data_IF_984798964518
#
_entry.id   IF_984798964518
#
_cell.length_a   1.000
_cell.length_b   1.000
_cell.length_c   1.000
_cell.angle_alpha   90.00
_cell.angle_beta   90.00
_cell.angle_gamma   90.00
#
_symmetry.space_group_name_H-M   'P 1'
#
loop_
_entity.id
_entity.type
_entity.pdbx_description
1 polymer ?
#
# COMPACT_ATOMS: atom_id res chain seq x y z
N UNK A 1 1.31 -25.71 4.53
CA UNK A 1 1.37 -24.81 3.32
C UNK A 1 1.94 -23.46 3.58
N UNK A 2 3.17 -23.44 3.16
CA UNK A 2 4.47 -22.43 2.86
C UNK A 2 4.58 -21.49 2.80
N UNK A 3 3.76 -20.58 3.97
CA UNK A 3 3.52 -18.87 3.43
C UNK A 3 4.50 -18.50 4.52
N UNK A 4 5.76 -19.37 5.29
CA UNK A 4 6.81 -18.79 6.05
C UNK A 4 7.89 -18.06 5.27
N UNK A 5 7.92 -17.42 3.61
CA UNK A 5 8.64 -16.64 2.72
C UNK A 5 7.99 -15.23 2.48
N UNK A 6 6.90 -14.75 2.86
CA UNK A 6 6.75 -13.38 3.11
C UNK A 6 7.45 -12.74 3.79
N UNK A 7 8.64 -12.95 4.60
CA UNK A 7 9.31 -12.13 5.69
C UNK A 7 10.57 -12.05 5.71
N UNK A 8 11.42 -12.82 4.09
CA UNK A 8 12.99 -12.59 4.28
C UNK A 8 13.38 -12.60 3.08
N UNK A 9 13.37 -11.47 2.10
CA UNK A 9 13.89 -11.23 1.55
C UNK A 9 14.42 -9.45 0.83
N UNK A 10 14.34 -9.21 1.52
CA UNK A 10 15.58 -7.73 1.86
C UNK A 10 16.51 -7.66 1.25
N UNK A 11 16.77 -7.36 0.71
CA UNK A 11 18.18 -7.31 -0.42
C UNK A 11 18.77 -8.66 -0.92
N UNK A 12 18.32 -9.21 -2.33
CA UNK A 12 19.35 -9.13 -3.13
C UNK A 12 19.39 -8.39 -4.22
N UNK A 13 20.99 -7.67 -4.48
CA UNK A 13 21.33 -7.13 -5.44
C UNK A 13 21.65 -8.07 -6.64
N UNK A 14 20.94 -7.80 -7.62
CA UNK A 14 21.02 -9.24 -8.72
C UNK A 14 21.86 -7.83 -10.23
N UNK A 15 22.96 -8.29 -9.86
CA UNK A 15 24.19 -7.41 -11.37
C UNK A 15 23.91 -8.24 -12.18
N UNK A 16 22.88 -8.40 -13.49
CA UNK A 16 23.22 -8.51 -14.59
C UNK A 16 23.81 -7.83 -15.37
N UNK A 17 25.20 -8.84 -16.02
CA UNK A 17 26.08 -8.62 -17.33
C UNK A 17 25.10 -9.37 -18.11
N UNK A 18 24.71 -8.71 -19.46
CA UNK A 18 24.49 -9.40 -20.67
C UNK A 18 25.03 -8.41 -21.78
N UNK A 19 25.72 -8.96 -22.81
CA UNK A 19 26.29 -7.85 -23.77
C UNK A 19 25.35 -7.67 -24.76
N UNK A 20 24.93 -6.44 -25.50
CA UNK A 20 24.11 -5.95 -27.20
C UNK A 20 24.01 -6.91 -27.59
N UNK A 21 22.12 -6.63 -27.42
CA UNK A 21 21.63 -7.43 -29.26
C UNK A 21 20.44 -6.20 -29.48
N UNK A 22 20.47 -5.86 -30.92
CA UNK A 22 19.69 -4.52 -31.18
C UNK A 22 18.51 -4.90 -31.60
N UNK A 23 17.21 -4.89 -30.78
CA UNK A 23 15.78 -5.79 -31.66
C UNK A 23 15.05 -5.14 -30.17
N UNK A 24 14.04 -4.01 -30.30
CA UNK A 24 13.07 -3.50 -29.14
C UNK A 24 12.20 -4.80 -28.84
N UNK A 25 12.48 -5.84 -28.52
CA UNK A 25 11.25 -7.11 -27.75
C UNK A 25 11.67 -6.93 -26.70
N UNK A 26 11.57 -6.26 -25.77
CA UNK A 26 11.03 -6.65 -24.00
C UNK A 26 11.58 -8.17 -23.75
N UNK A 27 12.15 -8.32 -23.52
CA UNK A 27 12.72 -9.58 -22.94
C UNK A 27 11.76 -10.02 -21.69
N UNK A 28 11.23 -11.70 -22.59
CA UNK A 28 9.99 -12.40 -22.08
C UNK A 28 10.56 -13.24 -20.84
N UNK A 29 11.53 -13.23 -20.82
CA UNK A 29 12.67 -13.56 -19.04
C UNK A 29 12.16 -12.28 -18.11
N UNK A 30 11.40 -11.03 -18.23
CA UNK A 30 11.65 -10.10 -17.14
C UNK A 30 9.68 -10.36 -17.03
N UNK A 31 8.60 -11.42 -17.46
CA UNK A 31 7.66 -11.62 -16.96
C UNK A 31 7.57 -12.92 -16.67
N UNK A 32 7.45 -12.64 -15.29
CA UNK A 32 7.44 -14.39 -14.62
C UNK A 32 6.90 -14.18 -13.37
N UNK A 33 6.73 -15.48 -12.44
CA UNK A 33 6.12 -15.02 -11.06
C UNK A 33 7.19 -14.05 -10.06
N UNK A 34 8.11 -14.16 -10.16
CA UNK A 34 8.98 -13.58 -8.95
C UNK A 34 9.22 -11.97 -9.48
N UNK A 35 9.22 -11.62 -10.75
CA UNK A 35 9.14 -10.39 -11.16
C UNK A 35 7.39 -9.48 -10.87
N UNK A 36 6.11 -10.45 -10.90
CA UNK A 36 5.05 -10.32 -10.75
C UNK A 36 4.63 -9.51 -9.24
N UNK A 37 5.94 -10.00 -8.12
CA UNK A 37 5.42 -9.44 -7.08
C UNK A 37 5.39 -8.62 -5.95
N UNK A 38 4.49 -7.81 -5.54
CA UNK A 38 4.74 -6.88 -5.03
C UNK A 38 2.77 -6.28 -4.77
N UNK A 39 2.21 -4.92 -4.29
CA UNK A 39 1.05 -4.63 -4.16
C UNK A 39 1.19 -3.71 -5.41
N UNK A 40 0.01 -4.14 -6.06
CA UNK A 40 -0.50 -3.28 -7.35
C UNK A 40 -1.94 -2.88 -6.67
N UNK A 41 -2.48 -1.87 -7.22
CA UNK A 41 -3.44 -0.67 -7.17
C UNK A 41 -4.02 -0.11 -8.45
N UNK A 42 -5.09 -0.46 -8.14
CA UNK A 42 -6.58 0.00 -9.49
C UNK A 42 -7.53 1.09 -8.53
N UNK A 43 -8.27 1.79 -9.28
CA UNK A 43 -9.34 2.28 -9.25
C UNK A 43 -10.52 1.39 -9.75
N UNK A 44 -11.70 1.82 -9.34
CA UNK A 44 -13.11 0.91 -10.19
C UNK A 44 -14.09 1.95 -9.94
N UNK A 45 -15.15 1.32 -11.10
CA UNK A 45 -16.33 2.85 -11.65
C UNK A 45 -17.23 2.31 -10.55
N UNK A 46 -17.41 1.49 -9.57
CA UNK A 46 -18.39 0.80 -8.96
C UNK A 46 -18.98 2.56 -8.18
N UNK A 47 -19.58 3.22 -8.87
CA UNK A 47 -21.23 3.75 -8.13
C UNK A 47 -21.00 4.75 -6.92
N UNK A 48 -20.39 6.32 -7.30
CA UNK A 48 -20.52 7.37 -6.22
C UNK A 48 -19.48 7.78 -6.62
N UNK A 49 -19.85 9.42 -6.25
CA UNK A 49 -18.69 10.33 -6.50
C UNK A 49 -17.98 10.16 -5.26
N UNK A 50 -16.39 10.02 -5.91
CA UNK A 50 -15.65 9.91 -4.70
C UNK A 50 -14.43 9.28 -4.98
N UNK A 51 -13.25 9.43 -4.58
CA UNK A 51 -12.34 9.02 -4.70
C UNK A 51 -11.77 7.74 -3.84
N UNK A 52 -13.07 7.03 -3.52
CA UNK A 52 -13.21 5.37 -2.30
C UNK A 52 -13.24 4.65 -3.49
N UNK A 53 -13.07 4.57 -4.69
CA UNK A 53 -13.18 3.03 -5.39
C UNK A 53 -11.59 3.07 -5.25
N UNK A 54 -11.19 2.64 -4.76
CA UNK A 54 -9.68 1.65 -4.89
C UNK A 54 -9.54 0.35 -4.29
N UNK A 55 -8.61 -0.64 -5.16
CA UNK A 55 -8.39 -1.83 -5.15
C UNK A 55 -7.30 -2.36 -5.35
N UNK A 56 -6.84 -3.26 -4.72
CA UNK A 56 -5.17 -3.37 -4.38
C UNK A 56 -5.39 -4.99 -4.25
N UNK A 57 -4.49 -5.83 -5.53
CA UNK A 57 -4.35 -6.99 -4.83
C UNK A 57 -2.36 -7.24 -4.47
N UNK A 58 -2.34 -8.45 -3.37
CA UNK A 58 -0.72 -8.10 -3.38
C UNK A 58 -0.61 -9.80 -4.18
N UNK A 59 0.82 -9.64 -4.66
CA UNK A 59 1.17 -11.29 -5.37
C UNK A 59 2.55 -11.31 -5.03
N UNK A 60 2.90 -12.49 -3.84
CA UNK A 60 4.02 -12.59 -3.43
C UNK A 60 5.28 -13.09 -3.83
N UNK A 61 5.08 -13.29 -4.97
CA UNK A 61 6.15 -13.55 -6.27
C UNK A 61 6.55 -15.31 -6.20
N UNK A 62 5.95 -15.82 -5.30
CA UNK A 62 6.00 -17.22 -5.37
C UNK A 62 5.07 -18.15 -5.94
N UNK A 63 3.59 -17.13 -6.22
CA UNK A 63 2.50 -17.94 -6.76
C UNK A 63 0.90 -17.98 -5.99
N UNK A 64 1.27 -17.16 -4.54
CA UNK A 64 -0.25 -16.70 -3.79
C UNK A 64 -0.15 -15.19 -3.99
N UNK A 65 -1.57 -15.27 -4.00
CA UNK A 65 -2.32 -13.74 -3.92
C UNK A 65 -3.27 -13.49 -2.32
N UNK A 66 -3.28 -12.35 -2.58
CA UNK A 66 -3.98 -11.88 -1.39
C UNK A 66 -4.82 -10.99 -2.19
N UNK A 67 -6.47 -10.98 -2.16
CA UNK A 67 -7.36 -10.07 -3.16
C UNK A 67 -7.26 -8.76 -2.01
N UNK A 68 -6.50 -7.79 -1.18
CA UNK A 68 -6.78 -6.82 -0.71
C UNK A 68 -5.05 -6.35 -0.25
N UNK A 69 -4.50 -5.44 0.16
CA UNK A 69 -3.58 -4.96 1.00
C UNK A 69 -4.34 -5.29 2.30
N UNK A 70 -3.82 -5.79 3.51
CA UNK A 70 -3.92 -5.86 4.67
C UNK A 70 -4.37 -4.63 5.61
N UNK A 71 -4.69 -4.18 6.07
CA UNK A 71 -5.02 -2.60 6.73
C UNK A 71 -3.92 -2.30 7.93
N UNK A 72 -3.09 -3.53 8.09
CA UNK A 72 -2.07 -3.23 8.87
C UNK A 72 -0.64 -3.39 7.96
N UNK A 73 -0.53 -3.27 6.88
CA UNK A 73 0.29 -3.54 5.94
C UNK A 73 0.85 -5.12 5.95
N UNK A 74 2.33 -5.16 5.38
CA UNK A 74 2.72 -6.35 4.74
C UNK A 74 3.95 -7.03 6.26
N UNK A 75 4.22 -5.53 6.89
CA UNK A 75 5.62 -5.81 7.90
C UNK A 75 4.92 -6.77 8.99
N UNK A 76 5.74 -7.74 9.39
CA UNK A 76 5.24 -8.76 10.33
C UNK A 76 3.71 -9.59 10.31
N UNK A 77 3.07 -9.65 8.91
CA UNK A 77 2.07 -9.68 9.22
C UNK A 77 2.08 -11.22 9.34
N UNK A 78 0.64 -12.14 10.46
CA UNK A 78 0.87 -12.91 11.16
C UNK A 78 -0.26 -14.48 10.01
N UNK A 79 -0.22 -15.69 10.05
CA UNK A 79 -0.72 -16.74 9.26
C UNK A 79 -2.43 -16.28 10.23
N UNK A 80 -2.30 -16.39 11.15
CA UNK A 80 -3.88 -15.80 11.28
C UNK A 80 -4.66 -14.87 11.48
N UNK A 81 -3.54 -14.00 10.91
CA UNK A 81 -4.01 -11.97 10.04
C UNK A 81 -5.26 -12.31 8.58
N UNK A 82 -3.37 -13.92 7.67
CA UNK A 82 -4.11 -13.73 6.34
C UNK A 82 -5.29 -14.60 6.46
N UNK A 83 -5.42 -15.23 7.40
CA UNK A 83 -6.87 -16.01 7.12
C UNK A 83 -8.01 -15.24 7.27
N UNK A 84 -8.01 -13.82 7.70
CA UNK A 84 -8.81 -12.59 7.40
C UNK A 84 -9.25 -12.16 6.26
N UNK A 85 -8.19 -12.76 4.98
CA UNK A 85 -8.62 -11.85 3.83
C UNK A 85 -8.56 -13.37 3.26
N UNK A 86 -9.02 -12.68 1.63
CA UNK A 86 -9.22 -13.61 0.56
C UNK A 86 -8.25 -13.93 -0.24
N UNK A 87 -7.51 -15.27 0.19
CA UNK A 87 -6.58 -15.61 -0.32
C UNK A 87 -6.85 -16.67 -1.99
N UNK A 88 -5.86 -16.59 -2.73
CA UNK A 88 -5.66 -17.36 -3.73
C UNK A 88 -4.44 -17.90 -4.49
N UNK A 89 -4.45 -18.14 -5.75
CA UNK A 89 -2.96 -18.39 -6.39
C UNK A 89 -3.47 -18.05 -7.87
N UNK A 90 -1.84 -17.98 -8.14
CA UNK A 90 -1.39 -17.47 -9.55
C UNK A 90 -0.51 -18.41 -10.82
N UNK A 91 -0.32 -18.24 -11.14
CA UNK A 91 0.29 -18.98 -12.23
C UNK A 91 0.76 -17.90 -13.63
N UNK A 92 1.74 -17.42 -13.95
CA UNK A 92 2.30 -16.78 -15.01
C UNK A 92 2.97 -17.75 -16.02
N UNK A 93 2.48 -17.35 -17.67
CA UNK A 93 2.90 -18.04 -19.05
C UNK A 93 3.01 -17.12 -19.93
N UNK A 94 4.04 -16.45 -19.81
CA UNK A 94 4.60 -14.97 -20.45
C UNK A 94 4.28 -13.85 -20.38
N UNK A 95 3.30 -13.17 -21.15
CA UNK A 95 2.37 -11.81 -20.44
C UNK A 95 1.38 -12.28 -19.40
N UNK A 96 0.81 -13.29 -19.95
CA UNK A 96 -0.58 -13.73 -19.05
C UNK A 96 -0.70 -13.78 -17.38
N UNK A 97 -1.25 -13.86 -16.72
CA UNK A 97 -1.28 -13.97 -15.47
C UNK A 97 -2.59 -14.99 -14.94
N UNK A 98 -2.58 -16.16 -14.60
CA UNK A 98 -4.13 -16.41 -14.32
C UNK A 98 -3.94 -16.55 -12.89
N UNK A 99 -5.16 -16.63 -12.39
CA UNK A 99 -5.40 -15.84 -10.64
C UNK A 99 -6.57 -16.33 -10.47
N UNK A 100 -7.12 -17.50 -9.29
CA UNK A 100 -8.00 -17.35 -8.79
C UNK A 100 -7.67 -17.49 -7.11
N UNK A 101 -8.94 -17.26 -6.92
CA UNK A 101 -9.92 -17.26 -5.28
C UNK A 101 -10.81 -18.09 -5.10
N UNK A 102 -11.43 -18.55 -3.77
CA UNK A 102 -12.34 -19.43 -3.72
C UNK A 102 -13.68 -18.91 -4.24
N UNK A 103 -13.66 -17.28 -4.54
CA UNK A 103 -14.49 -16.82 -4.91
C UNK A 103 -14.87 -16.74 -6.43
N UNK A 104 -13.79 -16.50 -7.09
CA UNK A 104 -13.63 -15.76 -7.97
C UNK A 104 -12.36 -16.16 -9.03
N UNK A 105 -12.02 -16.17 -10.11
CA UNK A 105 -11.32 -16.25 -11.02
C UNK A 105 -10.51 -14.87 -12.15
N UNK A 106 -9.35 -14.52 -12.04
CA UNK A 106 -8.93 -13.50 -12.86
C UNK A 106 -7.85 -13.85 -14.09
N UNK A 107 -8.16 -13.04 -15.16
CA UNK A 107 -7.21 -13.10 -16.20
C UNK A 107 -6.46 -11.30 -16.17
N UNK A 108 -5.43 -11.61 -15.52
CA UNK A 108 -4.22 -10.48 -15.93
C UNK A 108 -3.51 -10.71 -16.94
N UNK A 109 -2.88 -9.31 -17.93
CA UNK A 109 -2.37 -9.22 -18.55
C UNK A 109 -1.55 -8.32 -18.65
N UNK A 110 0.09 -8.69 -18.58
CA UNK A 110 1.25 -7.09 -18.71
C UNK A 110 1.23 -6.36 -19.82
N UNK A 111 0.70 -5.02 -19.84
CA UNK A 111 1.29 -4.13 -20.13
C UNK A 111 2.12 -3.59 -20.48
N UNK A 112 2.96 -3.46 -19.28
CA UNK A 112 4.45 -3.65 -18.86
C UNK A 112 4.56 -3.84 -18.18
N UNK A 113 6.27 -3.81 -17.44
CA UNK A 113 6.51 -4.38 -16.12
C UNK A 113 5.82 -3.99 -15.01
N UNK A 114 5.36 -2.59 -14.94
CA UNK A 114 4.67 -2.08 -13.73
C UNK A 114 3.47 -1.64 -13.90
N UNK A 115 2.49 -2.40 -14.97
CA UNK A 115 0.90 -2.06 -15.61
C UNK A 115 0.33 -3.82 -15.82
N UNK A 116 -0.71 -3.49 -15.19
CA UNK A 116 -1.68 -5.11 -15.75
C UNK A 116 -2.84 -4.50 -16.21
N UNK A 117 -3.47 -4.96 -17.16
CA UNK A 117 -4.53 -5.23 -16.92
C UNK A 117 -5.40 -6.25 -16.53
N UNK A 118 -6.63 -6.36 -16.82
CA UNK A 118 -7.80 -7.23 -16.10
C UNK A 118 -8.59 -7.85 -17.20
N UNK A 119 -8.63 -8.82 -17.66
CA UNK A 119 -10.26 -9.25 -18.41
C UNK A 119 -11.88 -9.05 -17.80
N UNK A 120 -12.42 -7.65 -18.55
CA UNK A 120 -13.58 -7.69 -18.12
C UNK A 120 -13.51 -6.09 -17.43
N UNK A 121 -12.20 -5.68 -17.26
CA UNK A 121 -12.09 -4.46 -16.13
C UNK A 121 -11.98 -3.28 -17.05
N UNK A 122 -12.32 -2.50 -16.79
CA UNK A 122 -12.08 -1.30 -17.27
C UNK A 122 -10.78 -0.41 -17.33
N UNK A 123 -10.47 -0.51 -15.66
CA UNK A 123 -8.72 -0.13 -14.96
C UNK A 123 -7.64 -0.70 -15.19
N UNK A 124 -7.00 -0.15 -15.22
CA UNK A 124 -5.73 -0.65 -15.21
C UNK A 124 -4.89 -0.90 -13.39
N UNK A 125 -4.44 -1.96 -12.96
CA UNK A 125 -3.79 -2.21 -11.66
C UNK A 125 -2.27 -2.10 -12.29
N UNK A 126 -1.83 -0.76 -11.22
CA UNK A 126 -0.46 -0.37 -11.33
C UNK A 126 0.29 -0.63 -9.95
N UNK A 127 1.44 -0.94 -10.24
CA UNK A 127 2.11 -1.42 -9.08
C UNK A 127 2.67 -0.27 -8.09
N UNK A 128 2.54 -0.40 -6.92
CA UNK A 128 2.83 0.58 -6.09
C UNK A 128 4.13 0.49 -5.67
N UNK A 129 4.72 1.91 -5.72
CA UNK A 129 5.96 2.23 -5.32
C UNK A 129 6.16 2.58 -4.04
N UNK A 130 7.01 1.59 -2.87
CA UNK A 130 6.97 2.06 -1.16
C UNK A 130 8.76 1.62 -1.20
N UNK A 131 9.15 2.54 -0.75
CA UNK A 131 10.88 2.34 -0.23
C UNK A 131 10.66 1.87 1.47
N UNK A 132 11.59 1.21 1.79
CA UNK A 132 11.44 0.84 3.64
C UNK A 132 12.26 2.19 3.84
N UNK A 133 12.10 2.47 5.30
CA UNK A 133 12.85 3.64 5.92
C UNK A 133 12.83 5.03 5.35
N UNK A 134 11.95 5.24 4.57
CA UNK A 134 10.81 6.32 3.74
C UNK A 134 10.72 7.10 4.31
N UNK A 135 11.71 8.27 4.65
CA UNK A 135 11.31 9.58 5.25
C UNK A 135 10.16 11.14 4.79
N UNK A 136 9.50 10.92 4.80
CA UNK A 136 8.17 12.23 4.91
C UNK A 136 8.70 13.24 5.42
N UNK A 137 7.76 14.69 4.98
CA UNK A 137 7.90 15.73 5.78
C UNK A 137 6.58 16.60 5.35
N UNK A 138 5.52 16.62 5.97
CA UNK A 138 4.62 16.94 5.32
C UNK A 138 3.21 17.14 6.68
N UNK A 139 2.11 17.27 6.60
CA UNK A 139 0.91 16.85 7.33
C UNK A 139 -0.08 16.50 5.79
N UNK A 140 -0.90 15.43 6.33
CA UNK A 140 -2.09 14.97 5.65
C UNK A 140 -3.38 15.09 6.89
N UNK A 141 -4.31 15.11 5.90
CA UNK A 141 -5.75 14.95 5.93
C UNK A 141 -6.40 13.78 5.57
N UNK A 142 -7.58 13.46 5.93
CA UNK A 142 -8.80 12.83 5.43
C UNK A 142 -9.83 13.75 4.53
N UNK A 143 -9.70 15.06 5.02
CA UNK A 143 -10.67 16.07 4.68
C UNK A 143 -10.12 16.52 3.45
N UNK A 144 -11.26 16.52 2.20
CA UNK A 144 -11.20 17.10 0.80
C UNK A 144 -10.70 18.24 1.15
N UNK A 145 -10.98 19.24 1.58
CA UNK A 145 -10.64 20.72 2.15
C UNK A 145 -9.82 20.22 2.82
N UNK A 146 -8.26 20.57 2.11
CA UNK A 146 -7.19 20.20 2.89
C UNK A 146 -6.30 21.64 3.60
N UNK A 147 -7.20 22.99 3.33
CA UNK A 147 -6.78 24.38 3.54
C UNK A 147 -8.07 24.53 4.79
N UNK A 148 -9.24 24.12 5.00
CA UNK A 148 -10.15 24.07 5.88
C UNK A 148 -9.62 24.58 7.23
N UNK A 149 -9.75 25.92 7.84
CA UNK A 149 -9.10 26.54 9.32
C UNK A 149 -9.53 25.82 10.25
N UNK A 150 -10.64 25.11 10.91
CA UNK A 150 -10.73 23.90 11.59
C UNK A 150 -9.83 22.93 12.04
N UNK A 151 -9.02 22.68 10.89
CA UNK A 151 -7.67 21.73 10.92
C UNK A 151 -6.42 22.35 11.69
N UNK A 152 -6.79 23.66 12.17
CA UNK A 152 -5.38 24.28 12.51
C UNK A 152 -6.39 25.03 13.90
N UNK A 153 -7.34 24.80 14.20
CA UNK A 153 -7.95 25.02 15.52
C UNK A 153 -7.15 23.96 16.86
N UNK A 154 -7.05 24.45 17.75
CA UNK A 154 -6.54 23.31 19.07
C UNK A 154 -7.53 22.64 19.01
N UNK A 155 -6.52 21.17 19.42
CA UNK A 155 -7.43 20.54 20.09
C UNK A 155 -7.10 18.90 19.21
N UNK A 156 -7.96 17.42 19.20
CA UNK A 156 -7.77 17.04 18.31
C UNK A 156 -8.71 17.44 16.54
N UNK A 157 -8.06 16.94 15.44
CA UNK A 157 -8.46 17.03 14.39
C UNK A 157 -7.83 15.69 13.55
N UNK A 158 -7.88 15.35 12.47
CA UNK A 158 -7.61 14.50 11.45
C UNK A 158 -6.45 14.98 10.41
N UNK A 159 -5.36 14.91 11.56
CA UNK A 159 -4.18 15.63 11.11
C UNK A 159 -3.15 14.78 11.89
N UNK A 160 -2.60 14.02 10.78
CA UNK A 160 -1.30 12.93 10.99
C UNK A 160 -0.11 14.17 10.32
N UNK A 161 1.07 14.24 10.97
CA UNK A 161 2.38 15.38 10.92
C UNK A 161 3.08 14.39 10.39
N UNK A 162 4.23 13.66 9.73
CA UNK A 162 5.36 12.95 9.68
C UNK A 162 6.27 14.30 9.89
N UNK A 163 7.72 14.13 10.31
CA UNK A 163 9.18 14.82 9.95
C UNK A 163 9.81 13.60 9.62
N UNK A 164 10.85 14.44 8.78
CA UNK A 164 11.81 13.75 8.00
C UNK A 164 12.84 12.89 8.92
N UNK A 165 13.24 13.09 10.34
CA UNK A 165 13.35 12.42 11.40
C UNK A 165 12.88 11.47 11.87
N UNK A 166 11.89 11.05 11.27
CA UNK A 166 10.99 9.62 11.97
C UNK A 166 10.50 10.24 13.01
N UNK A 167 9.94 11.24 13.57
CA UNK A 167 8.89 11.89 14.52
C UNK A 167 7.58 12.21 13.89
N UNK A 168 6.38 11.75 14.54
CA UNK A 168 5.40 12.30 13.79
C UNK A 168 4.37 12.71 15.16
N UNK A 169 3.44 13.65 14.86
CA UNK A 169 2.51 14.37 15.54
C UNK A 169 0.95 13.39 15.06
N UNK A 170 0.31 12.71 15.61
CA UNK A 170 -1.34 12.64 15.15
C UNK A 170 -2.06 12.89 16.11
N UNK A 171 -3.05 14.24 14.76
CA UNK A 171 -3.62 14.71 16.26
C UNK A 171 -4.89 14.41 16.16
N UNK A 172 -5.46 13.16 15.78
CA UNK A 172 -6.51 12.23 15.88
C UNK A 172 -7.13 12.03 14.49
N UNK A 173 -5.91 11.59 13.27
CA UNK A 173 -6.33 11.05 11.57
C UNK A 173 -6.94 9.98 11.82
N UNK A 174 -7.63 9.46 13.06
CA UNK A 174 -8.04 8.11 13.16
C UNK A 174 -9.24 8.04 13.87
N UNK A 175 -9.21 9.68 14.62
CA UNK A 175 -10.61 10.02 15.75
C UNK A 175 -11.38 10.06 14.91
N UNK A 176 -12.73 9.11 15.29
CA UNK A 176 -14.09 8.96 14.79
C UNK A 176 -15.12 10.02 15.43
N UNK A 177 -14.94 10.22 16.78
CA UNK A 177 -15.65 11.30 17.41
C UNK A 177 -14.60 12.02 18.24
N UNK A 178 -14.78 13.43 17.50
CA UNK A 178 -13.73 14.54 18.37
C UNK A 178 -14.01 15.05 19.72
N UNK A 179 -15.54 14.81 19.98
CA UNK A 179 -15.99 14.89 21.45
C UNK A 179 -15.03 14.44 22.53
N UNK A 180 -14.96 13.02 22.48
CA UNK A 180 -14.04 12.28 23.10
C UNK A 180 -13.41 11.39 22.32
N UNK A 181 -11.85 12.53 21.94
CA UNK A 181 -11.14 11.61 21.10
C UNK A 181 -10.40 11.14 21.36
N UNK A 182 -10.33 10.13 22.73
CA UNK A 182 -9.40 9.29 23.63
C UNK A 182 -10.80 8.28 24.21
N UNK A 183 -11.59 8.24 23.85
CA UNK A 183 -12.42 6.82 23.85
C UNK A 183 -12.01 5.87 23.19
N UNK A 184 -11.18 5.51 22.03
CA UNK A 184 -10.70 4.17 21.90
C UNK A 184 -9.06 4.76 21.43
N UNK A 185 -8.48 3.99 22.59
CA UNK A 185 -6.69 4.08 23.00
C UNK A 185 -6.32 3.83 21.39
N UNK A 186 -7.01 3.28 20.77
CA UNK A 186 -6.02 2.50 19.67
C UNK A 186 -5.99 3.74 18.17
N UNK A 187 -6.97 4.72 18.65
CA UNK A 187 -7.62 5.70 17.25
C UNK A 187 -7.22 7.31 18.01
N UNK A 188 -6.55 7.39 19.09
CA UNK A 188 -6.42 8.38 20.15
C UNK A 188 -5.11 9.25 19.68
N UNK A 189 -5.14 10.24 19.14
CA UNK A 189 -4.37 11.05 19.08
C UNK A 189 -2.86 11.35 19.87
N UNK A 190 -1.73 11.46 19.34
CA UNK A 190 -0.69 11.02 20.44
C UNK A 190 0.74 11.84 19.50
N UNK A 191 1.99 11.26 19.74
CA UNK A 191 3.17 11.82 19.26
C UNK A 191 4.15 10.49 19.43
N UNK A 192 5.39 10.40 18.56
CA UNK A 192 5.96 9.07 18.58
C UNK A 192 6.94 9.15 17.49
N UNK A 193 7.51 7.90 16.99
CA UNK A 193 8.28 7.73 15.90
C UNK A 193 7.56 6.81 14.98
N UNK A 194 7.88 7.04 13.78
CA UNK A 194 7.51 6.18 13.22
C UNK A 194 8.10 5.49 12.00
N UNK A 195 7.98 3.94 11.48
CA UNK A 195 8.90 3.23 10.23
C UNK A 195 7.91 3.20 8.82
N UNK A 196 8.41 3.50 7.82
CA UNK A 196 7.54 2.86 6.66
C UNK A 196 8.57 2.12 6.60
N UNK A 197 7.37 0.57 6.03
CA UNK A 197 8.40 -0.89 5.92
C UNK A 197 7.79 -1.88 5.12
N UNK A 198 7.75 -2.47 4.02
CA UNK A 198 6.88 -3.74 3.76
C UNK A 198 5.51 -3.70 3.76
N UNK A 199 5.43 -1.91 2.83
CA UNK A 199 3.50 -1.67 2.85
C UNK A 199 3.14 -0.85 4.37
N UNK A 200 3.59 -0.81 5.15
CA UNK A 200 3.18 -0.63 6.58
C UNK A 200 3.65 0.64 6.85
N UNK A 201 3.26 1.32 7.54
CA UNK A 201 3.30 2.81 8.26
C UNK A 201 3.37 2.11 9.81
N UNK A 202 4.29 1.84 10.53
CA UNK A 202 4.46 1.67 11.76
C UNK A 202 4.73 2.58 13.12
N UNK A 203 3.52 3.11 13.48
CA UNK A 203 3.50 4.18 14.39
C UNK A 203 3.66 3.43 16.21
N UNK A 204 4.95 4.01 16.63
CA UNK A 204 5.56 3.70 17.94
C UNK A 204 5.23 5.03 18.93
N UNK A 205 3.97 5.19 19.58
CA UNK A 205 3.76 6.02 20.52
C UNK A 205 4.35 6.14 21.67
N UNK A 206 4.43 7.38 22.18
CA UNK A 206 5.05 7.82 23.22
C UNK A 206 4.46 7.36 24.87
N UNK A 207 2.91 6.56 24.59
CA UNK A 207 2.91 6.50 25.74
C UNK A 207 2.96 4.65 25.71
N UNK A 208 3.37 4.31 24.71
CA UNK A 208 3.98 2.90 24.47
C UNK A 208 2.81 2.14 23.72
N UNK A 209 1.99 2.87 22.94
CA UNK A 209 1.15 2.20 21.92
C UNK A 209 2.18 1.74 20.43
N UNK A 210 1.49 0.40 20.15
CA UNK A 210 2.41 0.24 18.50
C UNK A 210 1.03 -0.17 17.23
N UNK A 211 1.30 0.88 16.36
CA UNK A 211 -0.22 0.96 15.26
C UNK A 211 0.52 0.83 14.10
N UNK A 212 0.00 -0.33 13.84
CA UNK A 212 0.79 -0.65 12.70
C UNK A 212 -0.88 -0.08 11.25
N UNK A 213 -0.27 0.78 9.99
CA UNK A 213 -1.24 0.77 8.81
C UNK A 213 -0.78 0.43 7.80
N UNK A 214 -1.16 0.28 6.88
CA UNK A 214 -1.20 -0.06 5.43
C UNK A 214 -0.74 1.26 4.94
N UNK A 215 0.42 1.00 4.24
CA UNK A 215 1.08 2.66 3.73
C UNK A 215 1.42 2.25 1.59
N UNK A 216 0.89 3.08 1.00
CA UNK A 216 1.20 3.43 -0.13
C UNK A 216 0.95 4.59 -0.62
N UNK A 217 1.74 5.03 -2.01
CA UNK A 217 0.97 6.26 -2.55
C UNK A 217 0.17 6.09 -3.50
N UNK A 218 -0.53 7.22 -4.39
CA UNK A 218 -1.32 6.99 -5.86
C UNK A 218 -0.88 5.98 -6.66
N UNK A 219 -1.41 4.87 -6.87
CA UNK A 219 -1.02 3.73 -8.05
C UNK A 219 0.45 3.72 -8.09
N UNK A 220 1.14 4.11 -9.24
CA UNK A 220 2.51 3.58 -9.50
C UNK A 220 3.22 5.18 -8.86
N UNK A 221 2.51 6.31 -7.88
CA UNK A 221 3.55 7.24 -7.31
C UNK A 221 4.31 7.00 -6.20
N UNK A 222 5.96 7.82 -6.87
CA UNK A 222 6.94 7.43 -5.05
C UNK A 222 6.45 8.10 -4.61
N UNK A 223 5.97 8.19 -3.37
CA UNK A 223 6.03 8.74 -2.33
C UNK A 223 7.12 10.01 -1.85
N UNK A 224 7.94 9.36 -2.14
CA UNK A 224 9.17 9.89 -2.18
C UNK A 224 9.91 11.57 -2.44
N UNK A 225 8.54 11.25 -4.18
CA UNK A 225 8.75 12.36 -5.21
C UNK A 225 7.30 13.28 -5.25
N UNK A 226 6.32 12.54 -4.81
CA UNK A 226 4.92 12.92 -4.64
C UNK A 226 4.32 12.58 -3.69
N UNK A 227 4.19 13.63 -2.59
CA UNK A 227 3.17 12.80 -1.39
C UNK A 227 2.00 13.13 -1.50
N UNK A 228 1.32 13.80 -2.14
CA UNK A 228 0.42 14.63 -2.21
C UNK A 228 -0.88 13.90 -2.16
N UNK A 229 -0.92 13.30 -2.25
CA UNK A 229 -2.01 11.82 -2.06
C UNK A 229 -1.17 10.63 -1.73
N UNK A 230 -2.05 9.94 -0.60
CA UNK A 230 -1.48 9.28 -0.05
C UNK A 230 -2.33 8.14 0.57
N UNK A 231 -2.36 6.73 0.56
CA UNK A 231 -3.14 5.84 1.07
C UNK A 231 -2.65 5.32 2.65
N UNK A 232 -3.41 5.69 3.79
CA UNK A 232 -2.77 5.03 4.97
C UNK A 232 -3.86 4.39 5.68
N UNK A 233 -4.00 2.99 5.71
CA UNK A 233 -5.20 1.94 6.24
C UNK A 233 -6.06 1.93 5.13
N UNK A 234 -5.79 1.79 4.03
CA UNK A 234 -6.44 1.68 2.69
C UNK A 234 -7.63 2.80 2.69
N UNK A 235 -7.37 4.01 3.19
CA UNK A 235 -7.91 5.22 2.95
C UNK A 235 -6.97 6.69 2.23
N UNK A 236 -7.55 6.86 1.36
CA UNK A 236 -6.53 8.18 1.04
C UNK A 236 -7.06 9.58 2.06
N UNK A 237 -5.33 9.90 1.90
CA UNK A 237 -5.22 11.12 2.90
C UNK A 237 -4.59 12.48 1.74
N UNK A 238 -4.98 13.37 1.99
CA UNK A 238 -4.57 14.49 1.64
C UNK A 238 -3.57 15.46 1.87
N UNK A 239 -2.62 15.88 1.48
CA UNK A 239 -1.36 16.54 1.49
C UNK A 239 -2.17 17.82 2.10
N UNK A 240 -1.35 18.38 2.89
CA UNK A 240 -1.89 20.12 3.60
C UNK A 240 -0.81 21.37 3.21
#
# INVERSE_FOLDING_TARGET
MKLQKIMLTGCLLVAFIVMNGCGADEDESEFNTATLGGVWMSFSATGGSGFNNVRWIVFDGEGYLIDDLPRAGLDGITESELLTYTLGTYTVTGRTIDASTPYTSYTFEWTDINTLTREGYTYKFYRCIVKDNLRLSGSWTTYSNTSDPWLDESGARPVLTLNSDGTFTDRGLWVTNFIYPNAEPQNSPGTGTYQIIDFSLVLTYSDGRLIKRSFTGAVSQDPEKNSTMLYISNNAVHKR
#
